data_IF_362768017999
#
_entry.id   IF_362768017999
#
_cell.length_a   1.000
_cell.length_b   1.000
_cell.length_c   1.000
_cell.angle_alpha   90.00
_cell.angle_beta   90.00
_cell.angle_gamma   90.00
#
_symmetry.space_group_name_H-M   'P 1'
#
loop_
_entity.id
_entity.type
_entity.pdbx_description
1 polymer ?
#
# COMPACT_ATOMS: atom_id res chain seq x y z
N UNK A 1 -17.64 -10.87 2.31
CA UNK A 1 -17.89 -10.33 4.28
C UNK A 1 -17.41 -8.80 3.91
N UNK A 2 -17.93 -8.07 3.64
CA UNK A 2 -18.23 -6.43 3.81
C UNK A 2 -17.86 -5.98 4.72
N UNK A 3 -16.29 -5.68 5.31
CA UNK A 3 -15.80 -5.33 6.85
C UNK A 3 -14.92 -4.09 5.89
N UNK A 4 -15.82 -2.37 6.62
CA UNK A 4 -15.53 -1.00 6.20
C UNK A 4 -13.84 -0.90 6.72
N UNK A 5 -13.14 -1.55 7.60
CA UNK A 5 -11.91 -1.29 7.50
C UNK A 5 -11.24 -1.90 6.40
N UNK A 6 -11.79 -3.06 6.20
CA UNK A 6 -10.50 -3.97 5.04
C UNK A 6 -10.90 -3.20 3.21
N UNK A 7 -11.86 -2.71 3.51
CA UNK A 7 -12.26 -1.29 2.31
C UNK A 7 -11.45 -0.04 2.69
N UNK A 8 -11.36 0.94 3.50
CA UNK A 8 -10.49 1.52 3.56
C UNK A 8 -9.23 1.15 3.38
N UNK A 9 -8.49 -0.20 3.64
CA UNK A 9 -7.35 -0.46 3.61
C UNK A 9 -7.20 -1.15 2.52
N UNK A 10 -7.78 -1.20 1.35
CA UNK A 10 -8.15 -1.38 -0.08
C UNK A 10 -7.53 -0.21 -1.21
N UNK A 11 -8.38 0.62 -0.29
CA UNK A 11 -8.61 2.05 -1.19
C UNK A 11 -7.14 2.41 -0.43
N UNK A 12 -6.66 2.57 0.46
CA UNK A 12 -5.16 2.86 0.26
C UNK A 12 -4.16 1.98 -0.27
N UNK A 13 -3.99 1.22 -0.65
CA UNK A 13 -3.61 0.27 -1.31
C UNK A 13 -3.33 0.35 -3.24
N UNK A 14 -5.06 0.71 -3.34
CA UNK A 14 -4.67 1.09 -4.72
C UNK A 14 -4.62 2.66 -4.80
N UNK A 15 -4.64 3.95 -3.91
CA UNK A 15 -3.99 4.86 -3.80
C UNK A 15 -2.49 4.74 -3.90
N UNK A 16 -2.04 4.17 -3.45
CA UNK A 16 -0.37 4.13 -3.54
C UNK A 16 0.29 3.40 -4.72
N UNK A 17 -0.72 2.26 -4.98
CA UNK A 17 -0.17 1.82 -6.60
C UNK A 17 -0.67 2.81 -7.56
N UNK A 18 -1.42 3.95 -7.45
CA UNK A 18 -1.59 5.16 -8.53
C UNK A 18 -0.23 5.83 -8.14
N UNK A 19 -0.01 5.92 -7.35
CA UNK A 19 1.56 7.01 -7.03
C UNK A 19 2.88 5.92 -7.57
N UNK A 20 2.84 5.46 -6.98
CA UNK A 20 4.04 4.44 -7.63
C UNK A 20 4.18 3.90 -9.32
N UNK A 21 3.10 4.12 -9.76
CA UNK A 21 2.82 4.47 -11.20
C UNK A 21 3.66 5.72 -12.01
N UNK A 22 2.53 6.61 -10.99
CA UNK A 22 3.31 7.93 -11.44
C UNK A 22 4.66 8.23 -11.34
N UNK A 23 5.19 7.91 -9.89
CA UNK A 23 6.54 8.32 -9.62
C UNK A 23 7.17 7.63 -10.75
N UNK A 24 7.44 6.22 -11.06
CA UNK A 24 7.85 5.22 -11.96
C UNK A 24 8.12 6.16 -13.28
N UNK A 25 6.93 6.35 -13.82
CA UNK A 25 6.87 7.12 -14.90
C UNK A 25 7.72 8.66 -14.90
N UNK A 26 7.96 9.46 -13.72
CA UNK A 26 8.40 10.53 -13.78
C UNK A 26 10.05 10.52 -13.70
N UNK A 27 10.52 9.18 -12.68
CA UNK A 27 11.70 8.60 -12.40
C UNK A 27 12.48 8.36 -13.94
N UNK A 28 11.54 7.45 -14.77
CA UNK A 28 12.42 7.57 -16.60
C UNK A 28 12.10 9.11 -17.29
N UNK A 29 11.62 9.89 -16.93
CA UNK A 29 11.82 10.85 -17.07
C UNK A 29 12.71 11.95 -17.18
N UNK A 30 13.20 11.96 -15.77
CA UNK A 30 14.10 12.53 -15.07
C UNK A 30 15.70 12.57 -15.43
N UNK A 31 16.59 13.62 -15.82
CA UNK A 31 17.80 13.65 -16.77
C UNK A 31 18.73 14.07 -15.38
N UNK A 32 18.44 14.32 -14.59
CA UNK A 32 19.12 14.69 -12.81
C UNK A 32 19.11 13.83 -12.06
N UNK A 33 20.12 13.55 -11.82
CA UNK A 33 20.71 12.19 -10.89
C UNK A 33 20.06 12.73 -9.29
N UNK A 34 20.41 14.39 -8.90
CA UNK A 34 19.57 14.68 -7.55
C UNK A 34 18.18 14.26 -7.83
N UNK A 35 17.36 15.00 -8.63
CA UNK A 35 16.01 14.69 -8.71
C UNK A 35 15.35 13.36 -9.12
N UNK A 36 16.45 12.18 -9.45
CA UNK A 36 16.06 11.04 -9.29
C UNK A 36 16.30 10.53 -8.15
N UNK A 37 16.95 10.75 -7.34
CA UNK A 37 17.73 10.62 -5.42
C UNK A 37 15.89 10.95 -5.14
N UNK A 38 15.79 11.81 -5.52
CA UNK A 38 14.29 12.45 -4.66
C UNK A 38 13.10 11.51 -4.56
N UNK A 39 13.02 11.28 -6.22
CA UNK A 39 11.88 10.24 -6.73
C UNK A 39 12.64 9.04 -5.80
N UNK A 40 13.09 8.04 -5.80
CA UNK A 40 13.23 6.70 -5.47
C UNK A 40 13.55 7.29 -3.90
N UNK A 41 13.91 7.87 -3.16
CA UNK A 41 13.02 8.45 -1.62
C UNK A 41 11.47 7.87 -1.42
N UNK A 42 10.88 8.67 -2.60
CA UNK A 42 9.62 9.29 -2.15
C UNK A 42 9.26 7.55 -2.65
N UNK A 43 9.47 7.03 -3.60
CA UNK A 43 9.05 5.55 -3.98
C UNK A 43 9.41 4.21 -2.78
N UNK A 44 10.33 4.39 -2.19
CA UNK A 44 10.95 3.26 -0.74
C UNK A 44 9.98 3.93 0.04
N UNK A 45 9.86 5.17 0.58
CA UNK A 45 8.26 5.74 1.74
C UNK A 45 7.43 5.22 1.20
N UNK A 46 6.93 4.96 -0.17
CA UNK A 46 5.45 4.63 -0.45
C UNK A 46 5.38 3.20 0.04
N UNK A 47 5.96 2.35 -0.64
CA UNK A 47 6.63 1.17 -0.53
C UNK A 47 6.83 0.45 0.83
N UNK A 48 6.67 1.06 1.42
CA UNK A 48 6.82 1.08 2.99
C UNK A 48 5.66 0.90 3.76
N UNK A 49 4.73 2.02 3.45
CA UNK A 49 3.27 2.48 3.69
C UNK A 49 2.32 1.28 3.10
N UNK A 50 3.04 0.82 2.09
CA UNK A 50 2.53 -0.37 0.81
C UNK A 50 2.69 -1.27 1.81
N UNK A 51 3.57 -1.90 2.18
CA UNK A 51 3.84 -2.77 3.17
C UNK A 51 2.85 -3.50 4.60
N UNK A 52 3.32 -2.10 4.97
CA UNK A 52 2.51 -1.94 6.11
C UNK A 52 1.17 -2.17 6.18
N UNK A 53 0.37 -1.77 5.01
CA UNK A 53 -0.70 -1.71 4.74
C UNK A 53 -1.73 -3.08 4.36
N UNK A 54 -0.18 -4.03 3.80
CA UNK A 54 -0.91 -5.39 3.42
C UNK A 54 -0.61 -6.38 4.78
N UNK A 55 -0.09 -5.85 5.35
CA UNK A 55 0.21 -6.88 6.79
C UNK A 55 -0.65 -6.54 7.93
N UNK A 56 -1.27 -5.20 7.38
CA UNK A 56 -2.64 -4.79 8.67
C UNK A 56 -3.93 -5.51 8.06
N UNK A 57 -4.17 -5.86 6.62
CA UNK A 57 -4.85 -6.19 5.99
C UNK A 57 -5.11 -8.06 6.18
N UNK A 58 -3.82 -8.76 6.38
CA UNK A 58 -3.90 -9.81 6.67
C UNK A 58 -3.90 -10.00 7.88
N UNK A 59 -3.31 -9.50 9.19
CA UNK A 59 -3.91 -9.40 10.49
C UNK A 59 -5.25 -9.51 10.77
N UNK A 60 -5.96 -8.13 10.18
CA UNK A 60 -7.48 -8.29 10.47
C UNK A 60 -8.21 -9.14 9.71
N UNK A 61 -7.88 -9.92 7.97
CA UNK A 61 -8.80 -10.84 7.38
C UNK A 61 -8.46 -12.29 8.69
N UNK A 62 -7.25 -12.61 9.43
CA UNK A 62 -6.97 -13.89 10.18
C UNK A 62 -7.65 -13.65 11.19
N UNK A 63 -8.01 -12.48 11.80
CA UNK A 63 -8.75 -12.23 13.06
C UNK A 63 -10.20 -12.38 12.68
N UNK A 64 -11.16 -11.62 11.40
CA UNK A 64 -12.31 -11.95 11.40
C UNK A 64 -12.18 -13.45 11.26
N UNK A 65 -11.62 -14.47 10.41
CA UNK A 65 -11.74 -15.67 10.35
C UNK A 65 -12.13 -16.26 11.51
N UNK A 66 -11.17 -16.04 12.04
CA UNK A 66 -10.60 -16.60 14.05
C UNK A 66 -12.26 -15.86 14.76
N UNK A 67 -12.60 -15.31 14.72
CA UNK A 67 -14.40 -14.71 15.47
C UNK A 67 -15.08 -15.71 14.95
N UNK A 68 -15.20 -15.77 13.59
CA UNK A 68 -16.11 -16.31 12.90
C UNK A 68 -16.50 -18.17 13.18
N UNK A 69 -15.14 -18.37 13.07
CA UNK A 69 -14.76 -19.77 13.66
C UNK A 69 -15.43 -20.32 15.63
N UNK A 70 -15.16 -18.81 15.54
CA UNK A 70 -15.52 -19.35 17.27
C UNK A 70 -16.88 -19.34 18.19
N UNK A 71 -17.68 -18.14 16.86
CA UNK A 71 -19.18 -17.54 16.90
C UNK A 71 -19.72 -18.86 16.82
N UNK A 72 -19.44 -20.21 15.97
CA UNK A 72 -19.73 -20.88 15.74
C UNK A 72 -19.72 -22.21 16.39
#
# INVERSE_FOLDING_TARGET
MRDPYLDELKNDFDGYSKQLKKLQKKLLKTNSADAQSKIIKQIDSIANKMENNQRQSVKVTKSRIKERKSKR
#
